data_IF_930344667673
#
_entry.id   IF_930344667673
#
_cell.length_a   1.000
_cell.length_b   1.000
_cell.length_c   1.000
_cell.angle_alpha   90.00
_cell.angle_beta   90.00
_cell.angle_gamma   90.00
#
_symmetry.space_group_name_H-M   'P 1'
#
loop_
_entity.id
_entity.type
_entity.pdbx_description
1 polymer ?
#
# COMPACT_ATOMS: atom_id res chain seq x y z
N UNK A 1 -4.32 2.63 3.05
CA UNK A 1 -5.62 2.92 3.92
C UNK A 1 -5.92 1.57 5.14
N UNK A 2 -6.52 1.14 4.47
CA UNK A 2 -7.07 0.01 5.36
C UNK A 2 -5.72 -1.30 6.40
N UNK A 3 -5.06 -1.55 6.36
CA UNK A 3 -3.68 -1.99 6.41
C UNK A 3 -3.15 -0.91 8.06
N UNK A 4 -3.04 0.48 7.64
CA UNK A 4 -2.73 1.21 8.47
C UNK A 4 -3.77 1.49 9.28
N UNK A 5 -4.74 1.70 8.87
CA UNK A 5 -5.96 1.33 10.31
C UNK A 5 -6.03 0.66 11.17
N UNK A 6 -6.08 -0.69 10.60
CA UNK A 6 -5.94 -2.00 11.24
C UNK A 6 -4.64 -2.06 12.53
N UNK A 7 -4.06 -1.36 11.88
CA UNK A 7 -2.07 -1.13 12.98
C UNK A 7 -2.68 -0.18 14.07
N UNK A 8 -3.22 0.94 13.77
CA UNK A 8 -3.70 1.89 14.42
C UNK A 8 -4.90 1.59 15.44
N UNK A 9 -5.72 0.87 15.00
CA UNK A 9 -6.60 0.23 16.08
C UNK A 9 -6.05 -0.78 17.26
N UNK A 10 -5.05 -1.66 16.64
CA UNK A 10 -4.41 -2.26 17.17
C UNK A 10 -3.69 -1.78 18.14
N UNK A 11 -2.88 -0.67 17.72
CA UNK A 11 -2.33 0.36 18.68
C UNK A 11 -3.08 1.32 19.98
N UNK A 12 -4.34 1.39 19.41
CA UNK A 12 -5.09 2.41 20.59
C UNK A 12 -5.72 1.22 21.36
N UNK A 13 -6.04 0.09 21.08
CA UNK A 13 -6.54 -1.29 21.87
C UNK A 13 -5.44 -1.91 23.04
N UNK A 14 -3.81 -1.44 22.83
CA UNK A 14 -3.06 -1.79 23.88
C UNK A 14 -3.10 -0.70 24.89
N UNK A 15 -2.93 0.88 24.31
CA UNK A 15 -3.27 2.15 25.21
C UNK A 15 -4.11 1.86 25.98
N UNK A 16 -5.52 1.88 25.85
CA UNK A 16 -6.79 1.66 26.98
C UNK A 16 -6.54 0.04 27.47
N UNK A 17 -5.86 -0.59 27.41
CA UNK A 17 -5.69 -1.79 28.00
C UNK A 17 -6.63 -2.62 27.67
N UNK A 18 -7.05 -2.98 26.18
CA UNK A 18 -8.01 -3.65 25.97
C UNK A 18 -6.84 -5.29 24.81
N UNK A 19 -7.98 -5.60 24.16
CA UNK A 19 -7.45 -6.68 23.67
C UNK A 19 -7.52 -6.26 22.15
N UNK A 20 -6.04 -6.46 21.88
CA UNK A 20 -5.30 -6.23 20.54
C UNK A 20 -5.22 -7.21 19.39
N UNK A 21 -5.60 -8.61 19.48
CA UNK A 21 -5.15 -9.72 19.03
C UNK A 21 -6.37 -9.71 17.44
N UNK A 22 -7.39 -8.98 17.46
CA UNK A 22 -8.26 -9.31 16.25
C UNK A 22 -7.67 -8.07 15.19
N UNK A 23 -7.62 -7.36 15.70
CA UNK A 23 -6.99 -5.95 14.76
C UNK A 23 -5.13 -6.30 14.31
N UNK A 24 -4.62 -7.46 15.06
CA UNK A 24 -3.38 -7.73 14.67
C UNK A 24 -3.51 -8.95 13.79
N UNK A 25 -5.02 -9.53 14.12
CA UNK A 25 -5.13 -10.83 13.00
C UNK A 25 -5.30 -10.60 11.86
N UNK A 26 -6.57 -9.45 11.51
CA UNK A 26 -6.59 -8.58 10.50
C UNK A 26 -5.72 -8.19 9.40
N UNK A 27 -4.48 -6.97 10.54
CA UNK A 27 -3.75 -6.70 9.51
C UNK A 27 -2.16 -7.45 9.18
N UNK A 28 -2.46 -8.38 9.96
CA UNK A 28 -1.82 -9.89 8.85
C UNK A 28 -1.89 -10.15 7.83
N UNK A 29 -3.75 -10.24 7.90
CA UNK A 29 -3.99 -10.85 6.76
C UNK A 29 -4.19 -9.93 5.47
N UNK A 30 -4.08 -8.64 5.69
CA UNK A 30 -4.43 -7.46 5.01
C UNK A 30 -2.90 -7.08 4.20
N UNK A 31 -2.16 -7.16 5.17
CA UNK A 31 -0.26 -7.43 4.90
C UNK A 31 -0.33 -8.63 3.66
N UNK A 32 -0.70 -9.86 3.85
CA UNK A 32 -0.22 -10.88 2.99
C UNK A 32 -0.99 -10.76 2.02
N UNK A 33 -2.27 -10.19 1.68
CA UNK A 33 -3.42 -9.85 0.81
C UNK A 33 -2.49 -9.00 -0.31
N UNK A 34 -2.00 -7.90 0.64
CA UNK A 34 -1.19 -6.88 -0.47
C UNK A 34 -0.28 -7.39 -0.70
N UNK A 35 0.23 -8.37 -0.89
CA UNK A 35 1.69 -9.29 -2.06
C UNK A 35 0.98 -9.02 -3.08
N UNK A 36 -0.45 -9.60 -3.30
CA UNK A 36 -0.64 -9.52 -5.04
C UNK A 36 -0.65 -7.82 -5.89
N UNK A 37 -0.69 -7.29 -4.61
CA UNK A 37 -0.50 -5.81 -6.13
C UNK A 37 0.95 -6.00 -6.30
N UNK A 38 1.59 -6.27 -6.08
CA UNK A 38 3.27 -6.43 -6.27
C UNK A 38 3.58 -6.68 -7.44
N UNK A 39 3.68 -5.97 -8.29
CA UNK A 39 4.43 -6.14 -9.89
C UNK A 39 6.10 -6.23 -9.90
N UNK A 40 6.22 -6.80 -10.09
CA UNK A 40 8.29 -7.35 -9.69
C UNK A 40 8.38 -7.00 -11.20
N UNK A 41 8.24 -6.97 -12.02
CA UNK A 41 8.99 -6.49 -13.81
C UNK A 41 8.76 -4.57 -13.73
N UNK A 42 7.52 -4.20 -13.23
CA UNK A 42 7.64 -2.23 -12.99
C UNK A 42 8.33 -2.32 -11.72
N UNK A 43 8.70 -2.43 -10.77
CA UNK A 43 8.52 -2.28 -9.47
C UNK A 43 7.86 -1.46 -8.73
N UNK A 44 6.44 -1.52 -9.33
CA UNK A 44 5.60 -0.84 -8.61
C UNK A 44 4.19 -1.60 -8.00
N UNK A 45 2.90 -1.11 -7.99
CA UNK A 45 1.90 -1.75 -7.44
C UNK A 45 1.03 -2.04 -8.91
N UNK A 46 0.70 -2.85 -8.86
CA UNK A 46 -0.99 -2.94 -9.80
C UNK A 46 -2.10 -1.84 -9.20
N UNK A 47 -2.82 -1.27 -10.13
CA UNK A 47 -3.65 -0.15 -9.71
C UNK A 47 -4.79 -0.96 -9.30
N UNK A 48 -5.44 -1.93 -9.83
CA UNK A 48 -6.78 -2.75 -9.40
C UNK A 48 -5.96 -4.28 -9.98
N UNK A 49 -6.03 -5.20 -8.93
CA UNK A 49 -6.10 -6.80 -9.30
C UNK A 49 -7.40 -7.62 -9.12
N UNK A 50 -7.90 -8.42 -9.87
CA UNK A 50 -8.44 -9.40 -10.30
C UNK A 50 -9.80 -8.75 -11.04
N UNK A 51 -9.22 -7.92 -11.79
CA UNK A 51 -10.56 -7.43 -13.15
C UNK A 51 -10.46 -8.76 -14.15
N UNK A 52 -11.48 -7.97 -14.84
CA UNK A 52 -12.29 -9.37 -15.66
C UNK A 52 -10.67 -9.71 -16.59
N UNK A 53 -10.09 -9.08 -16.75
CA UNK A 53 -9.02 -9.05 -18.20
C UNK A 53 -7.50 -9.12 -16.86
N UNK A 54 -7.35 -9.73 -16.07
CA UNK A 54 -6.09 -10.12 -15.15
C UNK A 54 -5.72 -8.40 -14.90
N UNK A 55 -4.60 -8.27 -13.93
CA UNK A 55 -4.21 -7.22 -13.09
C UNK A 55 -3.42 -6.05 -13.72
N UNK A 56 -4.40 -5.15 -13.58
CA UNK A 56 -4.43 -3.73 -14.20
C UNK A 56 -2.40 -3.24 -13.53
N UNK A 57 -1.85 -3.76 -14.82
CA UNK A 57 -0.23 -2.97 -14.49
C UNK A 57 0.32 -1.42 -14.45
N UNK A 58 -1.33 -0.94 -15.29
CA UNK A 58 -0.80 0.68 -15.47
C UNK A 58 -0.80 1.68 -14.10
N UNK A 59 0.68 2.24 -14.47
CA UNK A 59 1.30 2.76 -13.63
C UNK A 59 0.99 4.28 -13.01
N UNK A 60 -0.62 4.26 -11.69
CA UNK A 60 -1.29 4.96 -11.22
C UNK A 60 -0.49 5.85 -9.59
N UNK A 61 -0.86 7.02 -9.75
CA UNK A 61 -0.48 7.42 -8.83
C UNK A 61 -0.78 7.07 -7.13
N UNK A 62 -2.11 6.20 -7.43
CA UNK A 62 -2.68 6.20 -6.05
C UNK A 62 -1.63 5.00 -4.98
N UNK A 63 -0.92 4.68 -5.36
CA UNK A 63 0.41 3.96 -4.70
C UNK A 63 1.00 4.83 -4.02
N UNK A 64 1.23 5.77 -3.79
CA UNK A 64 1.55 6.88 -2.83
C UNK A 64 0.73 6.83 -1.87
N UNK A 65 -0.24 6.31 -1.65
CA UNK A 65 -1.13 6.19 -0.29
C UNK A 65 -0.66 4.88 0.05
N UNK A 66 0.00 3.90 -0.49
CA UNK A 66 0.70 2.63 0.10
C UNK A 66 1.70 3.27 0.94
N UNK A 67 2.56 4.08 0.71
CA UNK A 67 3.69 4.26 1.31
C UNK A 67 3.78 5.29 2.32
N UNK A 68 2.72 6.70 2.25
CA UNK A 68 2.90 8.13 2.56
C UNK A 68 2.08 7.93 4.02
N UNK A 69 1.42 6.71 4.64
CA UNK A 69 0.92 6.78 6.15
C UNK A 69 2.43 6.01 6.72
N UNK A 70 2.20 6.16 8.27
CA UNK A 70 3.06 5.51 9.51
C UNK A 70 3.35 3.99 9.06
N UNK A 71 2.31 3.25 8.82
CA UNK A 71 1.94 2.01 8.47
C UNK A 71 1.83 1.60 7.17
N UNK A 72 3.07 0.70 6.44
CA UNK A 72 2.77 0.43 4.98
C UNK A 72 2.74 -0.87 4.85
N UNK A 73 2.20 -2.12 4.28
CA UNK A 73 2.43 -3.03 4.08
C UNK A 73 3.51 -3.50 3.62
N UNK A 74 3.90 -2.48 2.68
CA UNK A 74 5.40 -3.18 1.73
C UNK A 74 6.47 -3.26 2.78
N UNK A 75 7.28 -3.28 2.59
CA UNK A 75 8.88 -3.71 3.17
C UNK A 75 9.28 -2.02 2.15
N UNK A 76 10.38 -1.36 3.28
CA UNK A 76 10.79 -0.48 3.04
C UNK A 76 11.90 -0.45 1.53
N UNK A 77 12.40 -1.20 0.83
CA UNK A 77 13.05 -1.49 -0.15
C UNK A 77 11.89 -1.22 -1.53
N UNK A 78 10.62 -2.11 -1.16
CA UNK A 78 9.35 -1.59 -2.01
C UNK A 78 8.78 -0.30 -2.46
N UNK A 79 8.84 0.31 -0.91
CA UNK A 79 8.62 1.50 -0.84
C UNK A 79 9.05 2.65 -1.56
N UNK A 80 10.48 2.23 -0.97
CA UNK A 80 11.62 2.86 -1.90
C UNK A 80 10.89 3.07 -3.86
N UNK A 81 10.87 1.92 -4.35
CA UNK A 81 10.74 2.05 -5.22
C UNK A 81 9.69 2.42 -5.89
N UNK A 82 8.41 2.51 -5.22
CA UNK A 82 7.05 3.17 -5.25
C UNK A 82 7.25 4.71 -6.15
N UNK A 83 8.17 5.19 -5.05
CA UNK A 83 8.44 6.60 -4.64
C UNK A 83 9.30 6.61 -6.20
N UNK A 84 10.48 6.19 -5.94
CA UNK A 84 11.38 6.79 -7.19
C UNK A 84 10.20 6.55 -8.55
N UNK A 85 9.63 5.45 -8.88
CA UNK A 85 8.44 5.19 -10.12
C UNK A 85 7.61 6.34 -9.97
N UNK A 86 7.17 6.44 -9.45
CA UNK A 86 6.16 7.63 -8.92
C UNK A 86 6.37 8.97 -9.89
N UNK A 87 7.87 9.41 -9.20
CA UNK A 87 8.61 10.35 -8.77
C UNK A 87 9.46 10.74 -10.65
N UNK A 88 9.94 9.22 -10.97
CA UNK A 88 10.22 9.33 -12.48
C UNK A 88 9.17 9.51 -13.49
N UNK A 89 8.03 8.67 -13.37
CA UNK A 89 6.77 8.59 -14.60
C UNK A 89 5.69 9.42 -14.41
N UNK A 90 5.29 9.83 -12.83
CA UNK A 90 3.97 10.65 -12.79
C UNK A 90 4.38 12.23 -12.73
N UNK A 91 5.56 12.42 -12.21
CA UNK A 91 5.73 13.70 -11.22
C UNK A 91 5.90 14.59 -12.85
N UNK A 92 5.15 15.94 -12.31
CA UNK A 92 5.35 17.56 -13.44
C UNK A 92 5.86 18.40 -12.09
N UNK A 93 5.81 19.88 -13.29
CA UNK A 93 5.84 20.83 -11.88
C UNK A 93 4.27 21.19 -11.40
N UNK A 94 2.90 20.42 -11.77
CA UNK A 94 1.89 20.63 -10.93
C UNK A 94 1.83 19.33 -10.57
N UNK A 95 2.07 18.68 -9.83
CA UNK A 95 1.80 17.84 -8.99
C UNK A 95 2.25 16.11 -9.63
N UNK A 96 1.50 14.82 -9.09
CA UNK A 96 1.27 13.51 -10.10
C UNK A 96 0.72 13.30 -11.23
N UNK A 97 0.42 12.86 -12.36
CA UNK A 97 -0.45 13.15 -13.34
C UNK A 97 -1.38 11.89 -12.83
N UNK A 98 -2.41 11.84 -13.03
CA UNK A 98 -3.27 11.02 -13.23
C UNK A 98 -3.30 10.47 -14.91
N UNK A 99 -3.33 9.39 -15.19
CA UNK A 99 -3.64 8.41 -16.42
C UNK A 99 -4.85 8.17 -16.37
#
# INVERSE_FOLDING_TARGET
>A
LWYNALRAMAGFALRIGRPAGEWQTLAGRAQSGFERFWYDAGGYCHDVIDTPTGDDSTLRPNQIFAVSLAESPLSASRQRRVVEACARHLLTSRGLRTL
#
